data_IF_096676079447
#
_entry.id   IF_096676079447
#
_cell.length_a   1.000
_cell.length_b   1.000
_cell.length_c   1.000
_cell.angle_alpha   90.00
_cell.angle_beta   90.00
_cell.angle_gamma   90.00
#
_symmetry.space_group_name_H-M   'P 1'
#
loop_
_entity.id
_entity.type
_entity.pdbx_description
1 polymer ?
#
# COMPACT_ATOMS: atom_id res chain seq x y z
N UNK A 1 -4.63 13.22 20.73
CA UNK A 1 -4.25 13.16 19.20
C UNK A 1 -4.86 12.77 18.27
N UNK A 2 -5.11 13.62 16.96
CA UNK A 2 -5.63 13.50 15.70
C UNK A 2 -5.05 12.33 15.12
N UNK A 3 -6.08 10.95 14.90
CA UNK A 3 -5.57 10.22 13.88
C UNK A 3 -6.18 9.93 12.73
N UNK A 4 -6.23 9.52 11.99
CA UNK A 4 -6.51 8.67 10.70
C UNK A 4 -7.83 7.26 10.72
N UNK A 5 -8.35 7.28 10.15
CA UNK A 5 -9.21 5.85 10.06
C UNK A 5 -9.00 5.12 8.93
N UNK A 6 -8.44 5.50 8.37
CA UNK A 6 -7.52 4.59 7.05
C UNK A 6 -6.13 4.64 6.71
N UNK A 7 -5.63 3.92 5.87
CA UNK A 7 -4.54 4.07 5.19
C UNK A 7 -5.04 3.45 3.75
N UNK A 8 -4.32 4.22 3.33
CA UNK A 8 -4.25 3.92 1.36
C UNK A 8 -2.46 3.76 1.05
N UNK A 9 -2.62 2.39 0.36
CA UNK A 9 -1.40 2.19 0.25
C UNK A 9 -1.52 1.91 -1.52
N UNK A 10 -0.13 2.38 -2.06
CA UNK A 10 0.28 2.29 -3.55
C UNK A 10 1.68 1.74 -3.97
N UNK A 11 1.84 1.04 -5.06
CA UNK A 11 3.16 0.84 -5.06
C UNK A 11 3.42 1.16 -6.68
N UNK A 12 4.38 1.61 -6.94
CA UNK A 12 5.14 2.17 -8.87
C UNK A 12 6.64 1.30 -8.47
N UNK A 13 7.18 0.55 -9.52
CA UNK A 13 8.07 0.37 -9.85
C UNK A 13 9.01 1.41 -10.18
N UNK A 14 10.45 1.41 -9.93
CA UNK A 14 11.07 2.62 -10.08
C UNK A 14 12.39 2.07 -10.63
N UNK A 15 13.37 2.77 -11.27
CA UNK A 15 15.00 2.20 -11.56
C UNK A 15 15.79 3.29 -11.39
N UNK A 16 16.28 2.62 -11.01
CA UNK A 16 18.10 3.79 -10.75
C UNK A 16 19.24 3.10 -11.42
N UNK A 17 20.45 3.84 -11.91
CA UNK A 17 21.46 2.83 -12.40
C UNK A 17 21.11 1.75 -13.02
N UNK A 18 20.07 1.66 -13.51
CA UNK A 18 19.80 0.08 -13.76
C UNK A 18 19.16 -0.94 -12.92
N UNK A 19 19.25 -0.83 -11.76
CA UNK A 19 19.03 -1.49 -10.89
C UNK A 19 17.19 -1.38 -10.23
N UNK A 20 16.54 -1.96 -10.21
CA UNK A 20 14.85 -1.97 -9.89
C UNK A 20 14.68 -1.67 -8.58
N UNK A 21 14.05 -1.09 -7.97
CA UNK A 21 13.71 0.07 -7.26
C UNK A 21 12.01 -0.30 -7.08
N UNK A 22 11.28 -0.38 -5.80
CA UNK A 22 9.67 -0.43 -5.52
C UNK A 22 10.08 1.70 -4.82
N UNK A 23 8.66 2.21 -5.60
CA UNK A 23 8.46 3.61 -4.36
C UNK A 23 7.05 2.99 -4.18
N UNK A 24 6.65 2.95 -2.49
CA UNK A 24 5.84 3.44 -1.62
C UNK A 24 5.13 4.15 -1.75
N UNK A 25 3.77 4.42 -1.69
CA UNK A 25 3.18 5.44 -0.97
C UNK A 25 2.23 4.97 -0.13
N UNK A 26 2.07 5.87 1.08
CA UNK A 26 0.70 5.97 2.16
C UNK A 26 0.53 6.89 2.39
N UNK A 27 -0.72 7.10 2.18
CA UNK A 27 -1.37 8.93 2.43
C UNK A 27 -2.79 7.80 3.39
N UNK A 28 -3.02 9.21 3.93
CA UNK A 28 -3.79 9.23 5.50
C UNK A 28 -5.00 10.27 5.11
N UNK A 29 -5.88 11.03 6.23
CA UNK A 29 -6.38 11.60 5.44
C UNK A 29 -5.56 13.17 6.16
N UNK A 30 -3.98 13.20 7.06
CA UNK A 30 -3.43 13.92 7.68
C UNK A 30 -1.99 14.03 7.12
N UNK A 31 -1.76 12.62 6.03
CA UNK A 31 -0.01 13.49 5.79
C UNK A 31 -0.20 12.07 4.34
N UNK A 32 0.95 12.57 3.86
CA UNK A 32 1.48 11.44 2.86
C UNK A 32 2.82 10.90 3.06
N UNK A 33 3.39 9.46 3.03
CA UNK A 33 4.69 9.32 3.05
C UNK A 33 5.33 8.59 2.13
N UNK A 34 6.18 8.79 1.58
CA UNK A 34 7.02 7.99 0.70
C UNK A 34 7.96 7.21 1.00
N UNK A 35 8.23 5.79 0.38
CA UNK A 35 9.48 4.82 0.80
C UNK A 35 9.73 4.23 -0.46
N UNK A 36 11.27 4.32 -0.32
CA UNK A 36 11.83 3.30 -1.52
C UNK A 36 12.50 2.38 -1.28
N UNK A 37 12.31 1.45 -1.54
CA UNK A 37 13.00 0.05 -1.37
C UNK A 37 13.50 -1.01 -2.43
N UNK A 38 14.07 -2.14 -2.29
CA UNK A 38 14.24 -3.34 -3.43
C UNK A 38 13.14 -3.91 -3.82
N UNK A 39 12.27 -4.09 -2.74
CA UNK A 39 11.10 -5.16 -3.26
C UNK A 39 9.86 -4.64 -2.90
N UNK A 40 8.75 -4.71 -3.21
CA UNK A 40 7.70 -4.71 -2.63
C UNK A 40 7.00 -6.44 -2.28
N UNK A 41 7.58 -6.55 -1.11
CA UNK A 41 7.48 -7.83 -0.66
C UNK A 41 6.64 -7.31 0.69
N UNK A 42 5.42 -8.33 0.84
CA UNK A 42 4.97 -8.38 2.43
C UNK A 42 5.47 -7.84 2.83
N UNK A 43 6.67 -8.80 3.61
CA UNK A 43 7.61 -8.74 4.45
C UNK A 43 8.33 -6.69 5.11
N UNK A 44 8.57 -6.27 3.36
CA UNK A 44 8.94 -4.75 3.48
C UNK A 44 7.73 -4.36 3.99
N UNK A 45 6.69 -3.94 3.12
CA UNK A 45 5.20 -3.42 3.68
C UNK A 45 5.33 -3.39 5.10
N UNK A 46 4.99 -4.34 5.77
CA UNK A 46 4.84 -4.70 6.84
C UNK A 46 6.41 -3.34 7.84
N UNK A 47 7.21 -3.99 7.58
CA UNK A 47 8.23 -2.80 8.19
C UNK A 47 8.00 -1.87 7.85
N UNK A 48 7.39 -1.19 7.03
CA UNK A 48 7.13 0.36 6.29
C UNK A 48 5.82 0.97 7.26
N UNK A 49 4.86 -0.27 7.72
CA UNK A 49 3.98 0.32 8.86
C UNK A 49 3.82 0.09 9.97
N UNK A 50 4.97 -0.52 10.64
CA UNK A 50 6.16 -0.79 11.69
C UNK A 50 5.18 -2.05 12.39
N UNK A 51 4.63 -2.71 11.69
CA UNK A 51 4.00 -4.15 12.07
C UNK A 51 5.12 -4.79 12.89
N UNK A 52 4.84 -5.55 14.17
CA UNK A 52 5.60 -6.74 14.71
C UNK A 52 4.64 -7.78 13.82
N UNK A 53 5.77 -9.05 14.45
CA UNK A 53 5.65 -10.39 14.10
C UNK A 53 3.86 -10.97 14.26
N UNK A 54 3.31 -11.43 13.45
CA UNK A 54 1.56 -11.92 13.91
C UNK A 54 0.87 -10.32 13.94
N UNK A 55 1.01 -9.43 13.98
CA UNK A 55 0.25 -8.32 14.20
C UNK A 55 -0.13 -7.44 12.87
N UNK A 56 -2.22 -7.21 12.83
CA UNK A 56 -2.40 -6.77 12.05
C UNK A 56 -2.62 -5.26 11.80
N UNK A 57 -2.78 -4.52 11.08
CA UNK A 57 -3.04 -2.76 11.43
C UNK A 57 -4.43 -3.17 11.54
N UNK A 58 -4.46 -2.27 12.56
CA UNK A 58 -6.17 -1.85 13.15
C UNK A 58 -6.47 -0.69 12.81
N UNK A 59 -6.72 0.12 11.50
CA UNK A 59 -7.13 0.05 10.30
C UNK A 59 -7.80 0.45 9.06
N UNK A 60 -8.27 0.19 8.56
CA UNK A 60 -8.88 0.30 6.97
C UNK A 60 -7.72 0.44 6.15
N UNK A 61 -7.02 -0.52 5.48
CA UNK A 61 -6.09 -0.88 4.15
C UNK A 61 -6.64 -0.40 3.18
N UNK A 62 -6.36 0.54 2.36
CA UNK A 62 -7.07 0.62 0.86
C UNK A 62 -5.82 0.56 0.04
N UNK A 63 -6.50 -0.44 -0.77
CA UNK A 63 -4.64 -1.15 -2.30
C UNK A 63 -5.40 -1.95 -3.19
N UNK A 64 -4.64 -2.05 -4.19
CA UNK A 64 -5.35 -2.71 -5.50
C UNK A 64 -5.42 -4.16 -5.48
N UNK A 65 -5.58 -4.70 -4.03
CA UNK A 65 -5.96 -6.26 -3.91
C UNK A 65 -4.59 -6.74 -3.97
N UNK A 66 -3.55 -6.13 -4.31
CA UNK A 66 -2.07 -7.37 -4.64
C UNK A 66 -1.93 -8.37 -3.57
N UNK A 67 -0.97 -9.34 -3.59
CA UNK A 67 -1.08 -10.27 -2.93
C UNK A 67 0.08 -10.09 -1.66
N UNK A 68 0.88 -8.89 -2.01
CA UNK A 68 1.57 -8.46 -0.95
C UNK A 68 0.85 -7.78 0.19
N UNK A 69 -0.59 -7.07 0.03
CA UNK A 69 -1.10 -6.80 0.93
C UNK A 69 -1.94 -7.89 1.59
N UNK A 70 -2.64 -8.93 1.67
CA UNK A 70 -2.85 -9.92 2.24
C UNK A 70 -3.00 -10.16 3.57
N UNK A 71 -3.73 -10.13 4.38
CA UNK A 71 -3.28 -10.28 6.18
C UNK A 71 -2.59 -9.01 6.32
N UNK A 72 -2.51 -8.05 5.81
CA UNK A 72 -1.84 -6.51 6.41
C UNK A 72 -2.68 -6.04 7.60
N UNK A 73 -3.61 -5.81 7.03
CA UNK A 73 -4.72 -5.64 8.22
C UNK A 73 -5.80 -6.48 8.06
N UNK A 74 -6.93 -5.95 9.27
CA UNK A 74 -7.91 -6.56 9.79
C UNK A 74 -9.35 -6.41 8.99
N UNK A 75 -9.41 -5.07 8.00
CA UNK A 75 -9.87 -4.99 7.20
C UNK A 75 -8.92 -4.33 5.93
N UNK A 76 -9.74 -4.99 5.11
CA UNK A 76 -9.19 -4.71 3.56
C UNK A 76 -10.07 -4.10 2.41
N UNK A 77 -9.87 -3.19 2.00
CA UNK A 77 -10.88 -2.95 1.25
C UNK A 77 -10.00 -2.47 0.13
N UNK A 78 -10.98 -1.93 -1.07
CA UNK A 78 -10.21 -1.75 -2.73
C UNK A 78 -10.18 -0.67 -3.10
N UNK A 79 -9.12 -0.40 -3.66
CA UNK A 79 -9.09 0.98 -4.56
C UNK A 79 -9.71 1.54 -5.33
N UNK A 80 -10.91 2.58 -5.29
CA UNK A 80 -11.60 2.68 -6.70
C UNK A 80 -10.92 2.88 -7.33
N UNK A 81 -10.11 4.01 -7.65
CA UNK A 81 -9.01 4.36 -8.55
C UNK A 81 -8.82 2.86 -9.49
N UNK A 82 -8.00 1.42 -8.58
CA UNK A 82 -7.62 0.67 -9.14
C UNK A 82 -9.35 -0.13 -9.73
N UNK A 83 -10.07 -0.06 -9.24
CA UNK A 83 -11.60 -0.61 -9.61
C UNK A 83 -12.24 0.14 -11.01
N UNK A 84 -11.42 1.12 -10.78
CA UNK A 84 -12.34 1.66 -12.55
C UNK A 84 -11.75 1.60 -13.71
N UNK A 85 -10.34 0.95 -13.33
CA UNK A 85 -9.28 1.02 -14.50
C UNK A 85 -9.76 -0.01 -15.77
N UNK A 86 -10.60 -0.86 -15.53
CA UNK A 86 -10.83 -2.21 -16.16
C UNK A 86 -11.91 -1.80 -16.93
N UNK A 87 -12.98 -0.93 -16.26
CA UNK A 87 -13.87 -0.36 -17.12
C UNK A 87 -14.08 0.70 -18.41
N UNK A 88 -12.86 1.11 -18.11
CA UNK A 88 -12.36 2.66 -19.10
C UNK A 88 -11.74 1.60 -20.37
N UNK A 89 -11.66 0.46 -20.16
CA UNK A 89 -11.75 -0.97 -21.46
C UNK A 89 -12.73 -1.00 -22.23
N UNK A 90 -13.63 -1.07 -22.05
CA UNK A 90 -15.25 -1.50 -22.39
C UNK A 90 -16.04 -0.47 -23.46
N UNK A 91 -15.32 1.01 -22.84
CA UNK A 91 -15.90 2.10 -24.29
C UNK A 91 -14.92 1.92 -25.65
#
# INVERSE_FOLDING_TARGET
MEHSEYVHGDDSGARHKGINHHVHVFCTALFTAFFITMSKSKKEIREILGLKENEQLDKILITDDAKQYYYIAILHALCWIHEIRPYRKLG
#
